data_IF_736162693956
#
_entry.id   IF_736162693956
#
_cell.length_a   1.000
_cell.length_b   1.000
_cell.length_c   1.000
_cell.angle_alpha   90.00
_cell.angle_beta   90.00
_cell.angle_gamma   90.00
#
_symmetry.space_group_name_H-M   'P 1'
#
loop_
_entity.id
_entity.type
_entity.pdbx_description
1 polymer ?
#
# COMPACT_ATOMS: atom_id res chain seq x y z
N UNK A 1 -5.85 -14.65 -15.26
CA UNK A 1 -5.85 -13.45 -15.13
C UNK A 1 -5.23 -12.70 -16.04
N UNK A 2 -5.55 -11.72 -17.12
CA UNK A 2 -4.48 -10.74 -17.75
C UNK A 2 -4.88 -9.55 -17.24
N UNK A 3 -4.04 -8.97 -17.33
CA UNK A 3 -3.90 -7.25 -16.20
C UNK A 3 -4.72 -6.75 -17.77
N UNK A 4 -6.07 -6.08 -16.98
CA UNK A 4 -7.18 -5.51 -18.26
C UNK A 4 -6.52 -4.21 -18.13
N UNK A 5 -6.95 -3.21 -19.28
CA UNK A 5 -6.87 -2.10 -19.52
C UNK A 5 -7.84 -1.12 -18.63
N UNK A 6 -8.49 -1.63 -18.30
CA UNK A 6 -9.37 -1.29 -16.87
C UNK A 6 -8.68 -1.21 -15.98
N UNK A 7 -7.59 -1.68 -14.84
CA UNK A 7 -6.79 -1.79 -14.06
C UNK A 7 -5.71 -0.63 -14.42
N UNK A 8 -5.54 -0.57 -15.31
CA UNK A 8 -4.30 0.83 -15.93
C UNK A 8 -4.96 2.38 -15.95
N UNK A 9 -6.62 2.18 -15.78
CA UNK A 9 -7.49 3.51 -16.20
C UNK A 9 -7.42 3.33 -14.98
N UNK A 10 -7.82 2.93 -14.03
CA UNK A 10 -7.41 2.99 -12.18
C UNK A 10 -6.12 4.12 -11.79
N UNK A 11 -5.08 3.79 -12.39
CA UNK A 11 -3.65 4.95 -12.39
C UNK A 11 -3.78 6.07 -12.87
N UNK A 12 -4.89 6.00 -14.02
CA UNK A 12 -5.62 7.21 -15.18
C UNK A 12 -6.57 8.59 -14.08
N UNK A 13 -7.16 7.64 -13.58
CA UNK A 13 -8.20 8.23 -12.57
C UNK A 13 -7.70 8.79 -11.20
N UNK A 14 -6.56 8.24 -10.79
CA UNK A 14 -5.81 8.52 -9.54
C UNK A 14 -4.43 9.62 -9.81
N UNK A 15 -4.13 9.81 -10.87
CA UNK A 15 -3.50 10.96 -11.41
C UNK A 15 -4.56 11.99 -11.88
N UNK A 16 -5.74 11.97 -12.39
CA UNK A 16 -6.45 12.74 -12.72
C UNK A 16 -7.28 13.51 -11.40
N UNK A 17 -7.31 12.32 -10.34
CA UNK A 17 -7.80 12.91 -9.05
C UNK A 17 -7.16 14.30 -8.21
N UNK A 18 -5.35 13.57 -8.18
CA UNK A 18 -4.40 14.23 -7.44
C UNK A 18 -3.78 15.58 -8.39
N UNK A 19 -4.25 15.76 -9.47
CA UNK A 19 -3.18 16.26 -10.74
C UNK A 19 -2.89 18.02 -9.73
N UNK A 20 -3.51 18.20 -9.17
CA UNK A 20 -3.37 19.67 -8.53
C UNK A 20 -2.92 19.65 -6.94
N UNK A 21 -2.22 18.54 -6.90
CA UNK A 21 -0.80 18.34 -5.74
C UNK A 21 -0.06 18.48 -6.04
N UNK A 22 1.22 19.08 -5.75
CA UNK A 22 2.88 19.26 -5.70
C UNK A 22 3.22 17.80 -5.79
N UNK A 23 4.12 17.59 -6.65
CA UNK A 23 4.83 16.73 -7.17
C UNK A 23 5.32 15.83 -5.64
N UNK A 24 5.29 14.80 -5.87
CA UNK A 24 5.88 13.57 -5.33
C UNK A 24 7.58 13.02 -5.53
N UNK A 25 7.74 12.28 -4.65
CA UNK A 25 9.26 11.41 -5.25
C UNK A 25 8.73 10.35 -6.26
N UNK A 26 7.71 10.04 -6.00
CA UNK A 26 7.07 8.80 -7.37
C UNK A 26 5.63 9.31 -7.69
N UNK A 27 5.59 9.36 -9.02
CA UNK A 27 4.27 9.79 -9.67
C UNK A 27 4.16 9.00 -11.01
N UNK A 28 2.66 8.37 -11.31
CA UNK A 28 2.48 8.20 -12.09
C UNK A 28 2.25 9.10 -13.49
N UNK A 29 3.11 8.83 -14.36
CA UNK A 29 2.31 9.89 -15.73
C UNK A 29 1.80 9.31 -16.60
N UNK A 30 0.84 9.63 -16.34
CA UNK A 30 -0.04 9.40 -17.97
C UNK A 30 -0.25 9.35 -19.39
N UNK A 31 0.70 10.32 -19.60
CA UNK A 31 1.18 10.27 -20.93
C UNK A 31 2.56 9.24 -21.41
N UNK A 32 3.29 8.74 -20.27
CA UNK A 32 4.18 8.00 -20.54
C UNK A 32 3.61 6.41 -20.19
N UNK A 33 2.30 6.35 -19.16
CA UNK A 33 1.87 5.11 -18.41
C UNK A 33 2.96 4.22 -17.82
N UNK A 34 4.12 5.32 -17.66
CA UNK A 34 5.21 5.05 -16.44
C UNK A 34 5.27 5.74 -15.13
N UNK A 35 5.78 4.75 -14.43
CA UNK A 35 6.24 5.30 -12.95
C UNK A 35 7.09 6.22 -13.07
N UNK A 36 7.16 7.55 -12.86
CA UNK A 36 8.07 8.32 -12.99
C UNK A 36 8.80 8.83 -11.60
N UNK A 37 10.12 8.92 -11.12
CA UNK A 37 10.77 9.29 -10.30
C UNK A 37 11.49 10.63 -10.26
N UNK A 38 10.74 11.54 -9.42
CA UNK A 38 11.02 12.79 -9.70
C UNK A 38 12.53 13.02 -8.46
N UNK A 39 13.45 13.40 -8.79
CA UNK A 39 14.90 13.38 -8.35
C UNK A 39 14.69 14.36 -6.77
N UNK A 40 14.97 14.46 -5.81
CA UNK A 40 14.92 15.26 -4.68
C UNK A 40 15.42 16.91 -5.66
N UNK A 41 14.27 17.84 -5.59
CA UNK A 41 14.93 19.04 -6.45
C UNK A 41 13.63 19.99 -5.63
N UNK A 42 14.28 21.56 -5.81
CA UNK A 42 13.40 22.78 -5.46
C UNK A 42 12.07 22.42 -5.41
N UNK A 43 11.60 21.63 -6.37
CA UNK A 43 10.22 21.14 -6.98
C UNK A 43 9.07 20.77 -5.71
N UNK A 44 10.08 19.51 -4.85
CA UNK A 44 9.77 18.64 -3.37
C UNK A 44 9.64 19.71 -2.30
N UNK A 45 10.28 20.95 -2.43
CA UNK A 45 10.05 21.37 -1.37
C UNK A 45 8.53 21.87 -0.35
N UNK A 46 7.42 22.09 -0.99
CA UNK A 46 6.38 21.91 -0.69
C UNK A 46 6.08 20.65 -0.04
N UNK A 47 6.18 19.30 -1.19
CA UNK A 47 6.18 18.33 -0.66
C UNK A 47 6.93 17.77 1.14
N UNK A 48 7.85 17.86 1.01
CA UNK A 48 8.71 18.30 2.25
C UNK A 48 8.02 18.95 3.23
N UNK A 49 7.70 19.92 3.67
CA UNK A 49 7.09 20.58 4.10
C UNK A 49 5.90 20.35 4.54
N UNK A 50 5.23 19.77 3.86
CA UNK A 50 3.46 18.92 4.26
C UNK A 50 3.79 18.14 4.49
N UNK A 51 4.99 17.26 4.36
CA UNK A 51 4.59 15.98 4.75
C UNK A 51 5.69 16.26 6.46
N UNK A 52 6.60 16.31 6.13
CA UNK A 52 7.27 16.22 7.79
C UNK A 52 7.05 17.70 8.56
N UNK A 53 6.40 18.71 7.75
CA UNK A 53 6.15 19.87 8.69
C UNK A 53 4.56 19.19 8.81
N UNK A 54 3.80 19.06 8.13
CA UNK A 54 2.37 19.15 8.27
C UNK A 54 2.14 17.51 9.07
N UNK A 55 2.33 17.31 8.64
CA UNK A 55 1.60 15.36 9.09
C UNK A 55 2.82 15.07 10.58
N UNK A 56 3.81 15.52 10.27
CA UNK A 56 4.96 15.58 11.44
C UNK A 56 4.25 16.57 12.70
N UNK A 57 3.42 17.30 12.37
CA UNK A 57 3.15 18.28 13.55
C UNK A 57 1.90 17.57 14.49
N UNK A 58 0.89 17.34 13.92
CA UNK A 58 -0.15 16.42 14.05
C UNK A 58 0.43 14.90 14.56
N UNK A 59 1.53 14.03 14.37
CA UNK A 59 2.33 13.18 15.16
C UNK A 59 2.80 13.80 16.27
N UNK A 60 3.49 14.80 16.31
CA UNK A 60 3.78 15.21 17.78
C UNK A 60 3.02 15.79 18.89
N UNK A 61 1.59 16.48 18.09
CA UNK A 61 0.64 17.14 18.94
C UNK A 61 -0.26 15.71 19.87
N UNK A 62 -0.04 14.34 18.85
CA UNK A 62 -0.78 13.30 19.17
C UNK A 62 -0.11 12.29 20.42
N UNK A 63 0.85 12.24 20.18
CA UNK A 63 2.22 11.61 21.51
C UNK A 63 2.25 12.69 22.23
N UNK A 64 2.25 14.00 22.47
CA UNK A 64 2.30 14.67 23.61
C UNK A 64 1.36 15.02 24.14
N UNK A 65 -0.03 14.66 23.59
CA UNK A 65 -1.63 14.81 24.25
C UNK A 65 -1.81 13.23 24.82
N UNK A 66 -1.45 12.11 24.21
CA UNK A 66 -1.17 10.74 25.22
C UNK A 66 -0.06 10.95 25.94
N UNK A 67 1.29 11.32 25.69
CA UNK A 67 2.00 11.52 27.00
C UNK A 67 1.58 12.05 27.97
N UNK A 68 0.73 13.59 28.09
CA UNK A 68 0.22 14.09 28.91
C UNK A 68 -1.06 13.13 29.58
N UNK A 69 -2.05 12.25 29.14
CA UNK A 69 -2.72 11.72 29.51
C UNK A 69 -1.94 10.92 30.21
N UNK A 70 -1.10 10.08 29.95
CA UNK A 70 -0.17 9.30 30.55
C UNK A 70 0.42 9.64 32.33
N UNK A 71 0.89 10.36 32.00
CA UNK A 71 1.64 10.89 32.88
C UNK A 71 0.58 12.15 34.44
N UNK A 72 -0.87 12.05 33.77
CA UNK A 72 -1.83 12.53 34.37
C UNK A 72 -1.60 14.06 34.35
N UNK A 73 -1.09 14.85 33.47
CA UNK A 73 -0.89 16.63 33.64
C UNK A 73 -2.00 17.03 32.60
N UNK A 74 -3.06 15.97 31.85
CA UNK A 74 -3.69 16.18 31.25
C UNK A 74 -5.40 15.36 31.65
N UNK A 75 -6.57 15.48 31.56
CA UNK A 75 -7.42 14.62 31.89
C UNK A 75 -8.43 14.28 30.51
N UNK A 76 -8.09 13.76 29.73
CA UNK A 76 -8.90 13.68 27.80
C UNK A 76 -9.97 12.77 28.26
N UNK A 77 -10.83 12.69 27.83
CA UNK A 77 -11.80 11.85 27.80
C UNK A 77 -11.78 10.64 26.91
N UNK A 78 -12.47 9.68 27.34
CA UNK A 78 -11.54 8.45 26.54
C UNK A 78 -12.15 8.78 24.81
N UNK A 79 -13.49 8.97 24.65
CA UNK A 79 -13.32 9.11 23.05
C UNK A 79 -12.37 9.77 22.37
N UNK A 80 -11.84 11.32 23.06
CA UNK A 80 -10.32 12.03 22.71
C UNK A 80 -9.28 10.88 22.76
N UNK A 81 -9.10 10.64 23.29
CA UNK A 81 -7.95 9.38 23.60
C UNK A 81 -7.83 8.40 22.46
N UNK A 82 -8.82 7.46 22.09
CA UNK A 82 -8.91 6.86 20.83
C UNK A 82 -8.95 7.60 19.73
N UNK A 83 -9.89 8.71 19.97
CA UNK A 83 -9.60 9.59 18.62
C UNK A 83 -8.04 9.44 18.22
N UNK A 84 -7.20 10.12 19.17
CA UNK A 84 -5.76 11.02 18.79
C UNK A 84 -5.11 9.58 18.53
N UNK A 85 -5.35 8.13 19.16
CA UNK A 85 -4.75 7.21 18.90
C UNK A 85 -5.01 6.71 17.09
N UNK A 86 -6.30 6.59 16.83
CA UNK A 86 -6.44 6.71 15.15
C UNK A 86 -5.63 7.66 14.44
N UNK A 87 -5.98 9.32 15.02
CA UNK A 87 -4.87 10.33 14.18
C UNK A 87 -3.13 9.46 14.17
N UNK A 88 -2.94 9.27 15.07
CA UNK A 88 -1.56 9.17 15.06
C UNK A 88 -1.19 7.90 14.59
N UNK A 89 -1.98 6.70 14.47
CA UNK A 89 -1.92 5.27 13.53
C UNK A 89 -1.65 6.16 12.10
N UNK A 90 -2.87 6.50 11.46
CA UNK A 90 -3.08 7.47 10.23
C UNK A 90 -1.80 8.03 9.76
N UNK A 91 -1.29 9.18 10.41
CA UNK A 91 -0.27 9.59 10.82
C UNK A 91 0.97 8.88 10.58
N UNK A 92 1.03 8.07 11.23
CA UNK A 92 2.50 7.26 11.67
C UNK A 92 2.43 6.15 10.32
N UNK A 93 1.55 6.04 9.79
CA UNK A 93 1.83 5.20 8.61
C UNK A 93 1.75 5.86 7.38
N UNK A 94 1.07 7.22 7.12
CA UNK A 94 1.22 7.79 6.21
C UNK A 94 3.09 8.15 6.13
N UNK A 95 3.85 9.00 7.18
CA UNK A 95 5.13 9.18 7.44
C UNK A 95 5.99 7.61 7.06
N UNK A 96 5.50 6.83 7.52
CA UNK A 96 6.08 5.59 7.25
C UNK A 96 6.16 5.52 5.46
N UNK A 97 4.92 5.72 5.16
CA UNK A 97 5.15 4.96 3.65
C UNK A 97 5.65 6.06 2.69
N UNK A 98 5.48 7.60 2.88
CA UNK A 98 6.25 8.70 2.52
C UNK A 98 8.06 8.59 2.47
N UNK A 99 8.51 8.01 3.56
CA UNK A 99 9.81 7.88 3.92
C UNK A 99 10.19 6.35 3.02
N UNK A 100 9.48 5.87 2.89
CA UNK A 100 9.56 4.52 2.31
C UNK A 100 10.09 5.15 0.36
N UNK A 101 8.83 5.71 0.26
CA UNK A 101 8.91 6.25 -1.35
C UNK A 101 10.38 7.06 -1.51
N UNK A 102 10.52 8.15 -0.48
CA UNK A 102 11.49 9.15 -0.71
C UNK A 102 12.87 8.03 -0.80
N UNK A 103 13.49 7.15 -0.10
CA UNK A 103 14.15 6.34 0.09
C UNK A 103 14.21 5.13 -1.45
N UNK A 104 13.15 4.53 -1.99
CA UNK A 104 13.22 3.70 -2.84
C UNK A 104 12.35 3.98 -4.20
N UNK A 105 12.07 5.47 -4.35
CA UNK A 105 11.14 5.94 -5.83
C UNK A 105 12.09 5.09 -6.93
N UNK A 106 13.51 5.33 -6.93
CA UNK A 106 13.99 5.02 -8.25
C UNK A 106 14.13 3.58 -7.98
N UNK A 107 14.33 3.00 -7.59
CA UNK A 107 14.38 1.66 -7.58
C UNK A 107 12.63 1.08 -7.77
N UNK A 108 11.94 1.55 -7.56
CA UNK A 108 10.13 1.17 -7.81
C UNK A 108 9.80 1.75 -9.01
N UNK A 109 10.72 2.54 -9.53
CA UNK A 109 10.09 3.24 -10.88
C UNK A 109 10.77 2.31 -11.89
N UNK A 110 11.92 1.91 -11.94
CA UNK A 110 13.07 0.78 -12.73
C UNK A 110 12.21 -0.40 -13.03
N UNK A 111 11.92 -1.25 -11.86
CA UNK A 111 11.44 -2.39 -11.51
C UNK A 111 9.67 -2.10 -12.10
N UNK A 112 8.82 -0.98 -12.08
CA UNK A 112 7.83 -0.86 -12.72
C UNK A 112 7.92 -1.56 -14.45
N UNK A 113 8.73 -0.39 -14.71
CA UNK A 113 8.90 -0.39 -16.02
C UNK A 113 9.40 -1.60 -16.80
N UNK A 114 10.53 -2.42 -16.01
CA UNK A 114 10.56 -3.55 -16.19
C UNK A 114 9.97 -4.51 -16.57
N UNK A 115 9.14 -4.74 -15.34
CA UNK A 115 7.75 -5.66 -15.27
C UNK A 115 6.62 -5.59 -16.52
N UNK A 116 6.83 -4.14 -16.56
CA UNK A 116 5.75 -4.07 -17.62
C UNK A 116 6.07 -4.36 -18.78
N UNK A 117 7.54 -4.43 -19.16
CA UNK A 117 8.51 -4.00 -20.63
C UNK A 117 8.62 -6.22 -20.54
N UNK A 118 8.06 -6.55 -19.57
CA UNK A 118 8.29 -7.97 -19.71
C UNK A 118 7.20 -8.92 -20.19
N UNK A 119 6.17 -8.13 -19.65
CA UNK A 119 4.42 -8.47 -20.07
C UNK A 119 4.04 -8.26 -21.36
N UNK A 120 5.12 -7.25 -22.06
CA UNK A 120 4.48 -6.83 -23.59
C UNK A 120 5.37 -8.12 -23.94
N UNK A 121 6.76 -8.04 -23.68
CA UNK A 121 7.50 -9.53 -24.59
C UNK A 121 6.72 -10.62 -24.67
N UNK A 122 5.94 -10.69 -23.58
CA UNK A 122 5.42 -12.33 -23.82
C UNK A 122 3.96 -12.14 -24.38
N UNK A 123 3.24 -11.47 -24.18
CA UNK A 123 2.03 -10.94 -24.61
C UNK A 123 1.97 -10.83 -26.24
N UNK A 124 3.30 -10.42 -27.14
CA UNK A 124 2.87 -10.32 -28.32
C UNK A 124 1.82 -10.81 -29.65
N UNK A 125 1.50 -11.80 -29.33
CA UNK A 125 0.06 -12.36 -29.96
C UNK A 125 -0.99 -12.99 -29.61
N UNK A 126 -1.67 -12.05 -27.77
CA UNK A 126 -2.79 -12.47 -27.41
C UNK A 126 -3.49 -11.12 -26.27
N UNK A 127 -3.30 -9.98 -26.88
CA UNK A 127 -3.37 -8.88 -26.37
C UNK A 127 -4.80 -8.44 -26.41
N UNK A 128 -5.62 -8.75 -24.79
CA UNK A 128 -6.65 -7.78 -24.92
C UNK A 128 -7.91 -8.34 -25.83
N UNK A 129 -8.63 -9.82 -25.65
CA UNK A 129 -9.34 -10.18 -25.86
C UNK A 129 -10.91 -9.95 -24.54
N UNK A 130 -11.76 -9.49 -25.16
CA UNK A 130 -13.04 -9.14 -24.08
C UNK A 130 -13.03 -8.11 -22.47
N UNK A 131 -13.60 -7.43 -22.64
CA UNK A 131 -14.38 -6.56 -22.29
C UNK A 131 -15.00 -7.04 -21.12
N UNK A 132 -14.19 -8.30 -19.65
CA UNK A 132 -15.20 -8.62 -18.95
C UNK A 132 -14.79 -7.37 -17.53
N UNK A 133 -16.06 -7.28 -17.05
CA UNK A 133 -16.02 -6.40 -15.76
C UNK A 133 -15.82 -7.48 -14.82
N UNK A 134 -13.92 -7.13 -14.33
CA UNK A 134 -13.50 -7.65 -13.45
C UNK A 134 -13.58 -6.68 -12.24
N UNK A 135 -14.42 -7.24 -10.91
CA UNK A 135 -14.37 -6.43 -9.90
C UNK A 135 -13.14 -6.10 -9.13
N UNK A 136 -12.24 -6.67 -9.36
CA UNK A 136 -10.77 -5.77 -9.08
C UNK A 136 -10.84 -4.56 -9.41
N UNK A 137 -10.82 -4.59 -10.61
CA UNK A 137 -11.20 -3.15 -11.63
C UNK A 137 -12.22 -2.09 -10.36
N UNK A 138 -12.86 -2.45 -9.86
CA UNK A 138 -14.01 -1.70 -9.43
C UNK A 138 -13.96 -1.03 -8.07
N UNK A 139 -13.24 -2.17 -7.36
CA UNK A 139 -13.12 -1.72 -5.76
C UNK A 139 -11.54 -1.03 -6.23
N UNK A 140 -10.27 -0.98 -7.46
CA UNK A 140 -9.61 -0.18 -6.92
C UNK A 140 -10.22 1.15 -7.71
N UNK A 141 -10.99 1.44 -8.39
CA UNK A 141 -11.56 2.86 -8.60
C UNK A 141 -12.09 4.08 -7.92
N UNK A 142 -13.38 2.73 -7.01
CA UNK A 142 -13.85 2.94 -5.75
C UNK A 142 -12.75 3.47 -4.46
N UNK A 143 -11.73 2.85 -4.47
CA UNK A 143 -10.82 2.76 -3.80
C UNK A 143 -9.94 4.40 -3.76
N UNK A 144 -9.58 4.76 -5.26
CA UNK A 144 -9.35 5.82 -5.32
C UNK A 144 -10.39 6.97 -5.29
N UNK A 145 -11.73 6.80 -5.66
CA UNK A 145 -12.95 7.71 -5.30
C UNK A 145 -13.18 8.24 -3.92
N UNK A 146 -13.07 7.02 -3.15
CA UNK A 146 -12.98 7.63 -1.81
C UNK A 146 -11.96 7.92 -0.91
N UNK A 147 -10.65 8.00 -1.19
CA UNK A 147 -10.02 8.55 -0.91
C UNK A 147 -9.46 9.84 -1.53
N UNK A 148 -10.24 10.00 -2.61
CA UNK A 148 -10.31 11.81 -3.10
C UNK A 148 -11.21 12.82 -2.76
N UNK A 149 -12.39 11.87 -2.07
CA UNK A 149 -13.58 12.80 -1.99
C UNK A 149 -13.16 12.97 -0.06
N UNK A 150 -12.71 11.67 0.75
CA UNK A 150 -12.51 11.56 2.16
C UNK A 150 -11.90 12.97 2.74
N UNK A 151 -10.76 13.42 2.35
CA UNK A 151 -10.05 15.00 3.14
C UNK A 151 -11.13 15.99 2.87
N UNK A 152 -11.99 15.76 1.88
CA UNK A 152 -12.40 17.33 1.89
C UNK A 152 -14.04 17.23 2.49
N UNK A 153 -14.93 15.66 2.60
CA UNK A 153 -15.78 15.93 3.55
C UNK A 153 -15.50 15.63 4.91
N UNK A 154 -14.10 15.10 5.24
CA UNK A 154 -13.38 14.89 6.89
C UNK A 154 -13.27 16.49 7.53
N UNK A 155 -12.13 16.92 7.19
CA UNK A 155 -11.48 17.49 7.51
C UNK A 155 -12.60 18.74 8.22
N UNK A 156 -13.66 19.26 7.81
CA UNK A 156 -14.29 20.15 7.94
C UNK A 156 -15.31 20.16 9.30
N UNK A 157 -15.57 18.71 9.35
CA UNK A 157 -16.40 17.87 10.51
C UNK A 157 -15.00 18.09 11.71
N UNK A 158 -13.56 17.45 11.63
CA UNK A 158 -13.50 17.53 12.60
C UNK A 158 -12.54 18.69 12.91
N UNK A 159 -12.59 19.66 11.96
CA UNK A 159 -12.79 20.87 12.77
C UNK A 159 -13.53 21.65 13.24
N UNK A 160 -14.39 21.61 12.93
CA UNK A 160 -16.25 21.94 13.78
C UNK A 160 -16.38 21.59 14.73
N UNK A 161 -15.80 20.38 14.97
CA UNK A 161 -15.96 19.77 16.57
C UNK A 161 -15.06 19.59 17.13
N UNK A 162 -13.96 20.37 16.92
CA UNK A 162 -12.61 20.50 17.48
C UNK A 162 -11.66 19.41 18.08
N UNK A 163 -11.92 18.11 17.18
CA UNK A 163 -11.72 16.96 17.20
C UNK A 163 -10.18 16.63 17.15
N UNK A 164 -10.13 17.88 16.18
CA UNK A 164 -7.90 17.75 16.00
C UNK A 164 -7.51 17.48 16.87
N UNK A 165 -6.12 17.22 17.17
CA UNK A 165 -4.98 17.10 18.10
C UNK A 165 -4.65 18.32 18.60
N UNK A 166 -4.97 19.72 17.57
CA UNK A 166 -4.38 20.82 17.82
C UNK A 166 -5.56 21.88 18.91
N UNK A 167 -6.91 21.99 18.55
CA UNK A 167 -7.65 22.06 19.23
C UNK A 167 -7.85 21.51 20.81
N UNK A 168 -7.34 20.24 20.54
CA UNK A 168 -7.60 19.53 22.02
C UNK A 168 -6.06 19.91 22.72
N UNK A 169 -4.98 20.05 22.44
CA UNK A 169 -3.99 20.81 22.96
C UNK A 169 -4.59 21.83 23.23
N UNK A 170 -5.12 22.97 22.73
CA UNK A 170 -5.43 23.89 23.35
C UNK A 170 -6.24 24.10 24.22
N UNK A 171 -7.46 23.10 23.92
CA UNK A 171 -8.45 23.15 25.44
C UNK A 171 -7.75 22.54 26.72
N UNK A 172 -7.06 21.44 26.70
CA UNK A 172 -6.66 20.18 27.73
C UNK A 172 -5.35 20.49 28.29
N UNK A 173 -4.42 21.09 27.63
CA UNK A 173 -3.14 21.68 28.12
C UNK A 173 -2.85 23.17 28.08
N UNK A 174 -2.81 23.96 27.28
CA UNK A 174 -3.40 25.24 27.30
C UNK A 174 -4.03 26.17 28.35
N UNK A 175 -4.93 25.98 28.09
CA UNK A 175 -6.04 26.93 28.91
C UNK A 175 -6.31 26.69 30.20
N UNK A 176 -6.29 25.32 30.39
CA UNK A 176 -6.06 25.25 31.97
C UNK A 176 -5.01 25.54 32.66
N UNK A 177 -4.04 25.98 31.85
CA UNK A 177 -2.54 26.32 32.49
C UNK A 177 -2.31 27.88 33.13
N UNK A 178 -3.31 28.17 32.04
CA UNK A 178 -3.03 29.91 31.44
C UNK A 178 -1.73 30.28 30.91
N UNK A 179 -1.18 28.93 30.21
CA UNK A 179 -0.15 29.43 29.01
C UNK A 179 -0.48 29.26 27.66
N UNK A 180 -1.88 30.10 27.62
CA UNK A 180 -2.36 30.16 26.19
C UNK A 180 -2.13 31.68 25.96
N UNK A 181 -1.05 32.56 25.54
CA UNK A 181 -1.06 34.02 24.94
C UNK A 181 -1.63 33.94 24.10
N UNK A 182 -2.18 35.21 23.15
CA UNK A 182 -3.08 35.28 21.85
C UNK A 182 -1.82 34.72 20.80
N UNK A 183 -0.63 34.93 20.28
CA UNK A 183 0.29 34.60 19.67
C UNK A 183 -0.14 33.05 19.63
N UNK A 184 0.27 32.21 20.80
CA UNK A 184 0.07 30.95 20.81
C UNK A 184 -1.27 30.50 19.97
N UNK A 185 -2.60 31.04 20.58
CA UNK A 185 -3.64 30.70 19.74
C UNK A 185 -3.79 31.14 18.24
N UNK A 186 -3.69 32.21 17.87
CA UNK A 186 -3.56 32.24 16.55
C UNK A 186 -2.28 31.45 16.07
N UNK A 187 -1.23 31.06 16.28
CA UNK A 187 -0.33 30.18 15.33
C UNK A 187 -0.67 28.85 15.62
N UNK A 188 -1.82 28.14 16.88
CA UNK A 188 -2.69 26.98 16.39
C UNK A 188 -3.59 26.61 16.06
N UNK A 189 -4.09 27.73 15.86
CA UNK A 189 -5.06 28.09 14.61
C UNK A 189 -4.94 28.48 13.53
N UNK A 190 -3.66 28.70 12.76
CA UNK A 190 -3.33 28.50 11.67
C UNK A 190 -2.89 26.94 11.43
N UNK A 191 -1.94 26.43 11.99
CA UNK A 191 -1.54 25.25 12.26
C UNK A 191 -2.75 24.12 11.53
N UNK A 192 -3.91 24.18 12.45
CA UNK A 192 -4.96 23.65 12.28
C UNK A 192 -5.56 23.48 10.80
N UNK A 193 -5.71 24.93 10.37
CA UNK A 193 -5.80 25.16 8.80
C UNK A 193 -4.82 24.63 8.03
N UNK A 194 -4.01 24.55 8.35
CA UNK A 194 -2.85 23.96 7.98
C UNK A 194 -2.83 23.08 7.61
N UNK A 195 -3.72 22.10 8.08
CA UNK A 195 -3.45 20.38 8.39
C UNK A 195 -4.41 19.65 7.20
N UNK A 196 -4.93 20.44 6.21
CA UNK A 196 -6.04 20.18 5.05
C UNK A 196 -4.91 19.56 4.30
N UNK A 197 -3.69 20.56 4.16
CA UNK A 197 -2.92 19.69 2.86
C UNK A 197 -1.97 18.36 3.19
N UNK A 198 -1.70 18.26 4.36
CA UNK A 198 -1.10 16.89 4.54
C UNK A 198 -2.05 15.66 4.60
N UNK A 199 -3.91 16.78 4.78
CA UNK A 199 -4.74 15.30 4.74
C UNK A 199 -4.86 14.84 3.23
N UNK A 200 -4.82 15.81 2.83
CA UNK A 200 -5.17 15.23 1.29
C UNK A 200 -4.08 14.76 0.49
N UNK A 201 -2.67 14.87 1.01
CA UNK A 201 -1.34 14.36 0.62
C UNK A 201 -1.81 12.40 1.02
N UNK A 202 -1.70 12.36 2.42
CA UNK A 202 -1.93 11.19 3.28
C UNK A 202 -3.05 10.53 2.35
N UNK A 203 -4.18 11.21 1.54
CA UNK A 203 -5.07 9.88 0.99
C UNK A 203 -4.40 9.80 0.02
N UNK A 204 -3.81 10.83 -1.08
CA UNK A 204 -2.77 10.17 -2.30
C UNK A 204 -2.33 9.09 -1.91
N UNK A 205 -1.15 9.39 -1.12
CA UNK A 205 -0.22 7.77 -0.73
C UNK A 205 -0.81 7.08 -0.71
N UNK A 206 -1.67 6.63 0.23
CA UNK A 206 -2.68 5.68 0.37
C UNK A 206 -3.83 5.47 -0.65
N UNK A 207 -3.76 6.07 -1.67
CA UNK A 207 -4.81 5.17 -2.79
C UNK A 207 -3.68 4.56 -3.90
N UNK A 208 -2.59 5.71 -3.79
CA UNK A 208 -1.15 5.44 -4.89
C UNK A 208 -1.12 4.00 -4.40
N UNK A 209 -0.90 4.17 -3.27
CA UNK A 209 0.33 2.28 -2.78
C UNK A 209 -1.36 1.35 -2.78
N UNK A 210 -2.56 1.31 -2.89
CA UNK A 210 -3.19 0.22 -2.55
C UNK A 210 -3.30 0.41 -4.33
N UNK A 211 -3.78 1.09 -4.71
CA UNK A 211 -4.04 0.57 -6.89
C UNK A 211 -2.38 0.31 -7.28
N UNK A 212 -0.71 1.18 -6.63
CA UNK A 212 0.22 -0.03 -7.47
C UNK A 212 0.26 -1.29 -7.25
N UNK A 213 0.47 -1.52 -5.82
CA UNK A 213 0.61 -2.78 -5.24
C UNK A 213 -0.05 -3.78 -5.47
N UNK A 214 -1.56 -3.50 -6.04
CA UNK A 214 -2.50 -4.46 -6.32
C UNK A 214 -2.34 -4.96 -8.04
N UNK A 215 -1.35 -3.66 -8.62
CA UNK A 215 -1.67 -3.73 -10.03
C UNK A 215 -0.31 -4.56 -10.32
N UNK A 216 1.20 -3.99 -9.24
CA UNK A 216 2.34 -4.98 -9.51
C UNK A 216 2.28 -6.87 -9.30
N UNK A 217 1.74 -6.86 -8.25
CA UNK A 217 1.30 -8.28 -7.64
C UNK A 217 0.58 -9.18 -8.86
N UNK A 218 -0.86 -8.37 -9.42
CA UNK A 218 -1.61 -8.86 -10.04
C UNK A 218 -0.39 -9.09 -12.11
N UNK A 219 -0.13 -8.14 -11.60
CA UNK A 219 1.32 -8.31 -13.46
C UNK A 219 1.87 -9.74 -13.10
N UNK A 220 2.89 -9.52 -11.74
CA UNK A 220 2.95 -11.04 -11.32
C UNK A 220 2.65 -12.06 -11.36
N UNK A 221 1.49 -12.00 -10.82
CA UNK A 221 0.60 -13.15 -11.45
C UNK A 221 0.35 -13.55 -12.81
N UNK A 222 0.18 -13.01 -13.83
CA UNK A 222 -0.48 -12.76 -14.77
C UNK A 222 1.35 -13.29 -15.72
N UNK A 223 2.06 -12.89 -14.99
CA UNK A 223 3.71 -13.33 -15.51
C UNK A 223 3.31 -15.24 -14.85
N UNK A 224 3.55 -15.43 -13.81
CA UNK A 224 3.32 -16.65 -13.57
C UNK A 224 2.39 -17.75 -13.95
N UNK A 225 1.14 -16.99 -14.37
CA UNK A 225 0.18 -17.84 -14.56
C UNK A 225 0.80 -19.08 -16.50
N UNK A 226 1.42 -17.38 -16.77
CA UNK A 226 1.31 -17.68 -18.70
C UNK A 226 2.38 -18.18 -18.47
N UNK A 227 3.70 -18.26 -18.14
CA UNK A 227 5.15 -19.45 -17.73
C UNK A 227 4.21 -20.62 -17.66
N UNK A 228 3.36 -21.05 -16.96
CA UNK A 228 2.56 -22.10 -16.51
C UNK A 228 1.68 -22.62 -17.36
N UNK A 229 1.12 -21.89 -17.85
CA UNK A 229 0.17 -22.31 -19.40
C UNK A 229 1.73 -22.49 -20.59
N UNK A 230 2.32 -21.94 -20.58
CA UNK A 230 3.17 -22.28 -21.55
C UNK A 230 3.85 -23.36 -21.33
N UNK A 231 4.36 -23.87 -20.27
CA UNK A 231 5.23 -25.02 -19.58
C UNK A 231 4.18 -26.01 -19.83
N UNK A 232 2.89 -26.05 -20.06
CA UNK A 232 2.01 -26.90 -19.92
C UNK A 232 1.45 -27.41 -21.36
N UNK A 233 2.10 -26.47 -22.51
CA UNK A 233 1.91 -26.75 -23.64
C UNK A 233 3.16 -27.39 -23.78
N UNK A 234 4.38 -27.03 -23.56
CA UNK A 234 5.25 -28.08 -23.82
C UNK A 234 5.52 -29.58 -23.41
N UNK A 235 4.71 -29.81 -22.46
CA UNK A 235 3.74 -31.11 -22.05
C UNK A 235 3.69 -31.75 -22.94
N UNK A 236 3.17 -31.88 -23.88
CA UNK A 236 2.11 -31.94 -25.22
C UNK A 236 2.96 -32.21 -26.13
N UNK A 237 4.03 -31.50 -26.37
CA UNK A 237 5.09 -31.27 -27.22
C UNK A 237 6.16 -31.74 -27.37
N UNK A 238 6.93 -32.34 -27.79
CA UNK A 238 8.44 -33.42 -28.10
C UNK A 238 8.95 -32.27 -27.31
N UNK A 239 9.39 -32.75 -25.90
CA UNK A 239 10.52 -31.88 -24.81
C UNK A 239 11.92 -31.70 -25.69
N UNK A 240 11.82 -30.08 -26.42
CA UNK A 240 12.94 -29.20 -26.60
C UNK A 240 13.80 -28.26 -25.55
N UNK A 241 15.02 -29.05 -25.83
CA UNK A 241 16.16 -28.42 -24.74
C UNK A 241 16.17 -26.91 -24.18
N UNK A 242 16.26 -26.32 -26.07
CA UNK A 242 16.21 -24.77 -26.12
C UNK A 242 14.69 -24.63 -25.66
N UNK A 243 13.52 -24.61 -25.80
CA UNK A 243 12.59 -24.36 -24.93
C UNK A 243 12.49 -24.33 -23.69
N UNK A 244 12.73 -25.24 -23.13
CA UNK A 244 12.88 -25.29 -21.47
C UNK A 244 14.26 -24.30 -20.76
N UNK A 245 15.49 -24.38 -21.47
CA UNK A 245 15.94 -23.07 -21.11
C UNK A 245 15.70 -21.34 -21.50
N UNK A 246 14.75 -21.41 -22.49
CA UNK A 246 14.36 -20.12 -22.89
C UNK A 246 12.91 -19.82 -21.24
N UNK A 247 12.13 -21.09 -20.75
CA UNK A 247 11.16 -20.33 -20.22
C UNK A 247 11.78 -20.51 -18.68
N UNK A 248 13.04 -21.20 -18.21
CA UNK A 248 13.83 -21.03 -17.12
C UNK A 248 14.79 -19.75 -16.92
N UNK A 249 15.25 -19.31 -18.38
CA UNK A 249 15.59 -17.85 -18.44
C UNK A 249 14.68 -16.69 -17.95
N UNK A 250 12.95 -16.72 -18.60
CA UNK A 250 12.15 -16.34 -18.46
C UNK A 250 11.86 -15.72 -16.49
N UNK A 251 11.75 -16.90 -16.44
CA UNK A 251 11.51 -17.09 -14.86
C UNK A 251 12.50 -16.64 -14.05
N UNK A 252 14.09 -16.79 -14.11
CA UNK A 252 15.09 -15.75 -13.35
C UNK A 252 15.16 -14.15 -14.00
N UNK A 253 14.51 -13.62 -14.99
CA UNK A 253 14.63 -12.34 -15.27
C UNK A 253 13.15 -12.46 -13.88
N UNK A 254 12.51 -12.70 -13.82
CA UNK A 254 11.68 -12.29 -12.86
C UNK A 254 11.78 -12.21 -11.29
N UNK A 255 12.68 -13.31 -11.04
CA UNK A 255 13.29 -13.45 -10.14
C UNK A 255 14.39 -12.38 -9.88
N UNK A 256 15.28 -11.66 -10.37
CA UNK A 256 16.24 -10.93 -10.17
C UNK A 256 15.26 -9.59 -10.13
N UNK A 257 14.34 -9.04 -11.20
CA UNK A 257 13.17 -8.25 -11.11
C UNK A 257 12.55 -8.04 -9.31
N UNK A 258 12.24 -9.29 -8.91
CA UNK A 258 11.53 -9.64 -7.64
C UNK A 258 13.06 -9.30 -6.83
N UNK A 259 13.53 -9.74 -6.65
CA UNK A 259 15.20 -9.58 -5.90
C UNK A 259 15.34 -7.83 -6.01
N UNK A 260 15.25 -7.23 -6.91
CA UNK A 260 15.83 -5.62 -7.01
C UNK A 260 14.78 -4.74 -6.48
N UNK A 261 13.60 -5.31 -6.06
CA UNK A 261 12.52 -5.01 -5.22
C UNK A 261 12.09 -5.26 -3.85
N UNK A 262 12.96 -6.36 -3.38
CA UNK A 262 12.89 -6.88 -2.33
C UNK A 262 13.22 -6.11 -0.89
N UNK A 263 14.25 -5.01 -1.11
CA UNK A 263 14.16 -3.72 -0.52
C UNK A 263 13.13 -2.90 0.17
N UNK A 264 12.36 -2.62 -0.93
CA UNK A 264 10.94 -1.99 -1.20
C UNK A 264 10.34 -2.60 -0.41
N UNK A 265 9.87 -4.01 -1.22
CA UNK A 265 8.17 -4.58 -0.99
C UNK A 265 8.56 -5.02 0.43
N UNK A 266 9.44 -5.38 1.28
CA UNK A 266 9.79 -5.75 2.61
C UNK A 266 9.41 -5.12 3.65
N UNK A 267 9.93 -3.73 3.44
CA UNK A 267 9.10 -3.04 4.64
C UNK A 267 7.95 -2.53 4.20
N UNK A 268 7.52 -2.23 2.96
CA UNK A 268 6.22 -2.35 2.61
C UNK A 268 5.24 -2.76 2.90
N UNK A 269 6.10 -4.28 3.21
CA UNK A 269 4.34 -5.41 3.57
C UNK A 269 4.45 -5.39 4.48
N UNK A 270 5.39 -5.15 5.48
CA UNK A 270 5.31 -5.05 6.77
C UNK A 270 4.61 -4.13 7.74
N UNK A 271 4.94 -2.50 7.06
CA UNK A 271 4.34 -1.97 7.35
C UNK A 271 2.71 -1.85 7.10
N UNK A 272 2.20 -2.07 6.20
CA UNK A 272 0.54 -2.33 5.85
C UNK A 272 0.30 -4.02 6.84
N UNK A 273 0.79 -4.81 6.98
CA UNK A 273 0.60 -5.79 7.64
C UNK A 273 0.24 -5.20 9.44
N UNK A 274 1.60 -4.50 10.06
CA UNK A 274 1.56 -4.22 11.38
C UNK A 274 0.16 -3.34 11.47
N UNK A 275 0.62 -2.25 10.71
CA UNK A 275 -0.51 -1.02 11.08
C UNK A 275 -2.11 -0.79 10.45
N UNK A 276 -2.30 -1.98 9.30
CA UNK A 276 -3.20 -1.81 8.86
C UNK A 276 -4.06 -3.24 9.54
N UNK A 277 -3.30 -4.18 10.29
CA UNK A 277 -3.91 -4.88 12.11
C UNK A 277 -4.45 -3.52 12.76
N UNK A 278 -3.50 -2.69 13.33
CA UNK A 278 -3.96 -1.90 14.65
C UNK A 278 -5.45 -1.15 13.89
N UNK A 279 -5.06 -0.09 12.78
CA UNK A 279 -6.39 0.60 12.06
C UNK A 279 -7.72 0.11 12.17
N UNK A 280 -7.69 -1.54 11.63
CA UNK A 280 -8.78 -1.73 11.84
C UNK A 280 -9.57 -2.28 13.42
N UNK A 281 -8.22 -2.86 14.12
CA UNK A 281 -8.68 -3.32 15.44
C UNK A 281 -9.46 -1.69 16.07
N UNK A 282 -8.84 -0.31 15.74
CA UNK A 282 -9.33 0.87 16.22
C UNK A 282 -10.58 1.46 15.65
N UNK A 283 -10.69 1.07 13.72
CA UNK A 283 -11.70 1.52 13.28
C UNK A 283 -13.10 0.74 13.85
N UNK A 284 -12.64 -0.59 13.84
CA UNK A 284 -14.03 -0.97 14.52
C UNK A 284 -14.47 -0.80 15.67
N UNK A 285 -13.73 -0.53 16.91
CA UNK A 285 -13.52 -0.14 18.18
C UNK A 285 -14.36 0.84 17.93
N UNK A 286 -13.64 1.76 17.18
CA UNK A 286 -14.82 3.08 17.22
C UNK A 286 -16.13 3.27 16.48
N UNK A 287 -16.30 2.47 15.69
CA UNK A 287 -17.79 1.91 14.77
C UNK A 287 -18.79 1.03 16.04
N UNK A 288 -17.92 0.07 16.99
CA UNK A 288 -19.37 -0.42 17.97
C UNK A 288 -19.28 -0.04 18.86
N UNK A 289 -18.23 0.88 19.66
CA UNK A 289 -18.09 1.59 20.61
C UNK A 289 -18.29 2.85 21.32
N UNK A 290 -17.90 3.28 20.11
CA UNK A 290 -18.04 5.19 20.01
C UNK A 290 -19.66 5.46 19.33
N UNK A 291 -20.64 5.04 19.33
CA UNK A 291 -22.06 5.09 18.25
C UNK A 291 -22.65 6.25 19.21
N UNK A 292 -23.08 7.28 19.39
CA UNK A 292 -23.58 8.08 19.92
C UNK A 292 -22.73 8.76 20.53
N UNK A 293 -21.35 8.80 20.82
CA UNK A 293 -20.46 9.58 21.29
C UNK A 293 -19.83 10.31 20.41
N UNK A 294 -19.43 10.09 19.02
CA UNK A 294 -18.89 10.56 18.10
C UNK A 294 -19.80 11.36 17.41
N UNK A 295 -19.86 12.89 16.86
CA UNK A 295 -21.19 13.44 16.33
C UNK A 295 -21.22 12.89 14.69
N UNK A 296 -22.35 13.10 14.64
CA UNK A 296 -22.71 12.65 12.99
C UNK A 296 -22.78 14.26 12.76
N UNK A 297 -21.98 14.52 10.99
CA UNK A 297 -21.55 12.87 10.50
C UNK A 297 -20.10 12.05 10.17
N UNK A 298 -19.44 13.15 11.47
CA UNK A 298 -18.12 12.37 11.43
C UNK A 298 -18.23 10.93 11.95
N UNK A 299 -18.41 10.26 12.78
CA UNK A 299 -18.84 9.19 12.74
C UNK A 299 -19.38 8.14 11.72
N UNK A 300 -19.83 8.93 10.39
CA UNK A 300 -20.09 7.46 9.57
C UNK A 300 -18.59 7.16 8.66
N UNK A 301 -17.30 7.80 9.17
CA UNK A 301 -16.42 7.57 8.01
C UNK A 301 -15.94 6.48 8.81
N UNK A 302 -15.68 6.19 9.97
CA UNK A 302 -15.52 4.50 10.92
C UNK A 302 -15.40 3.66 9.70
N UNK A 303 -17.02 3.23 10.08
CA UNK A 303 -17.50 1.91 9.59
C UNK A 303 -17.19 1.80 7.65
N UNK A 304 -17.15 2.76 7.16
CA UNK A 304 -16.84 3.26 5.68
C UNK A 304 -15.49 3.13 5.19
N UNK A 305 -14.66 3.70 6.17
CA UNK A 305 -13.07 3.06 6.83
C UNK A 305 -13.07 1.84 7.18
N UNK A 306 -13.32 0.81 8.02
CA UNK A 306 -13.32 -0.28 8.28
C UNK A 306 -13.54 -1.08 7.39
N UNK A 307 -15.19 -1.32 6.89
CA UNK A 307 -15.08 -1.76 5.34
C UNK A 307 -14.10 -1.69 4.14
N UNK A 308 -13.19 -0.48 3.80
CA UNK A 308 -12.10 -0.17 3.02
C UNK A 308 -10.89 -0.97 3.24
N UNK A 309 -10.73 -0.80 4.39
CA UNK A 309 -9.68 -1.63 5.39
C UNK A 309 -9.86 -2.83 5.05
N UNK A 310 -10.77 -3.68 5.53
CA UNK A 310 -11.01 -5.21 5.11
C UNK A 310 -10.52 -5.05 3.91
N UNK A 311 -11.57 -4.98 2.93
CA UNK A 311 -11.67 -4.78 1.38
C UNK A 311 -10.28 -4.93 1.06
N UNK A 312 -9.14 -3.89 1.28
CA UNK A 312 -8.10 -3.92 0.63
C UNK A 312 -7.57 -4.97 1.51
N UNK A 313 -7.32 -5.52 2.29
CA UNK A 313 -6.76 -6.65 3.01
C UNK A 313 -7.43 -7.90 2.23
N UNK A 314 -8.74 -7.92 2.13
CA UNK A 314 -9.56 -9.29 1.17
C UNK A 314 -8.85 -9.17 -0.03
N UNK A 315 -8.38 -8.28 -0.92
CA UNK A 315 -7.54 -8.38 -2.01
C UNK A 315 -6.16 -8.24 -2.32
N UNK A 316 -5.31 -7.60 -1.18
CA UNK A 316 -4.31 -7.88 -1.21
C UNK A 316 -3.13 -8.95 -0.54
N UNK A 317 -4.44 -9.50 0.29
CA UNK A 317 -3.24 -10.34 0.95
C UNK A 317 -2.89 -11.68 0.41
N UNK A 318 -4.46 -12.36 -0.44
CA UNK A 318 -4.73 -13.31 -0.95
C UNK A 318 -4.05 -13.24 -2.56
N UNK A 319 -3.68 -12.03 -2.90
CA UNK A 319 -2.72 -11.91 -4.13
C UNK A 319 -1.01 -12.30 -3.81
N UNK A 320 -0.50 -11.83 -2.57
CA UNK A 320 0.91 -12.06 -2.40
C UNK A 320 0.96 -12.91 -1.78
N UNK A 321 -0.17 -14.17 -1.41
CA UNK A 321 -0.01 -15.80 -1.20
C UNK A 321 -0.35 -16.65 -2.47
N UNK A 322 -0.82 -15.87 -3.24
CA UNK A 322 -1.40 -16.45 -4.62
C UNK A 322 0.14 -16.70 -5.44
N UNK A 323 0.91 -15.59 -5.09
CA UNK A 323 1.96 -15.62 -5.95
C UNK A 323 3.37 -16.62 -5.45
N UNK A 324 3.11 -16.75 -4.08
CA UNK A 324 3.85 -18.58 -3.47
C UNK A 324 3.18 -19.09 -4.07
N UNK A 325 1.58 -19.70 -4.14
CA UNK A 325 1.09 -20.88 -4.13
C UNK A 325 1.68 -21.33 -5.71
N UNK A 326 1.08 -20.59 -6.80
CA UNK A 326 1.04 -20.48 -8.25
C UNK A 326 2.21 -20.75 -8.14
N UNK A 327 3.95 -20.34 -7.66
CA UNK A 327 4.84 -20.51 -8.09
C UNK A 327 5.66 -21.90 -7.65
N UNK A 328 5.34 -22.34 -6.50
CA UNK A 328 5.08 -23.60 -6.03
C UNK A 328 4.47 -24.85 -6.99
N UNK A 329 3.23 -24.42 -7.82
CA UNK A 329 2.83 -25.33 -8.39
C UNK A 329 3.38 -25.52 -9.76
N UNK A 330 3.80 -24.43 -10.17
CA UNK A 330 4.66 -24.16 -11.22
C UNK A 330 5.85 -24.89 -10.74
N UNK A 331 7.08 -25.42 -10.15
CA UNK A 331 7.77 -25.41 -9.82
C UNK A 331 7.68 -26.71 -9.58
N UNK A 332 6.54 -27.53 -9.02
CA UNK A 332 6.22 -29.33 -8.48
C UNK A 332 6.19 -29.58 -10.65
N UNK A 333 5.18 -28.83 -11.57
CA UNK A 333 5.46 -29.58 -12.68
C UNK A 333 6.94 -29.44 -13.41
N UNK A 334 7.54 -28.09 -13.43
CA UNK A 334 9.12 -28.25 -13.54
C UNK A 334 9.61 -29.32 -13.26
N UNK A 335 9.61 -29.56 -12.04
CA UNK A 335 10.46 -30.94 -11.32
C UNK A 335 9.92 -32.05 -12.35
N UNK A 336 9.20 -32.23 -12.74
CA UNK A 336 8.51 -33.41 -13.28
C UNK A 336 8.73 -33.18 -14.65
N UNK A 337 8.90 -31.96 -15.66
CA UNK A 337 9.32 -32.20 -16.65
C UNK A 337 11.01 -32.50 -17.20
N UNK A 338 11.59 -31.53 -16.29
CA UNK A 338 13.06 -32.17 -16.04
C UNK A 338 13.58 -33.56 -15.79
N UNK A 339 13.04 -34.43 -14.96
CA UNK A 339 12.58 -35.60 -14.70
C UNK A 339 12.88 -36.53 -16.20
N UNK A 340 11.66 -36.13 -17.13
CA UNK A 340 12.33 -36.77 -18.29
C UNK A 340 12.84 -35.84 -19.41
N UNK A 341 13.51 -34.97 -18.91
CA UNK A 341 14.79 -34.37 -20.16
C UNK A 341 15.62 -35.12 -20.70
N UNK A 342 16.36 -35.19 -21.69
CA UNK A 342 17.63 -35.47 -21.83
C UNK A 342 18.86 -35.48 -20.81
N UNK A 343 18.77 -34.12 -20.80
CA UNK A 343 19.86 -33.03 -20.27
C UNK A 343 19.58 -33.15 -18.71
N UNK A 344 18.71 -34.34 -18.25
CA UNK A 344 18.44 -34.19 -17.05
C UNK A 344 19.63 -33.75 -15.77
N UNK A 345 20.58 -33.69 -15.41
CA UNK A 345 21.77 -33.47 -14.82
C UNK A 345 21.81 -32.25 -14.57
N UNK A 346 21.98 -31.59 -16.16
CA UNK A 346 22.44 -29.90 -15.95
C UNK A 346 20.78 -29.41 -15.85
N UNK A 347 19.57 -29.54 -16.08
CA UNK A 347 18.03 -28.83 -15.77
C UNK A 347 17.47 -29.21 -14.29
N UNK A 348 18.26 -30.32 -13.80
CA UNK A 348 17.90 -30.67 -12.52
C UNK A 348 18.70 -29.58 -11.49
N UNK A 349 20.14 -29.54 -11.77
CA UNK A 349 20.96 -28.73 -11.27
C UNK A 349 20.44 -26.80 -11.10
N UNK A 350 19.83 -26.60 -12.61
CA UNK A 350 19.66 -25.39 -12.99
C UNK A 350 18.02 -24.69 -12.03
N UNK A 351 17.65 -26.21 -12.04
CA UNK A 351 15.98 -25.80 -11.39
C UNK A 351 16.01 -26.10 -9.94
N UNK A 352 17.18 -26.49 -9.06
CA UNK A 352 17.69 -26.37 -7.40
C UNK A 352 18.11 -25.15 -7.22
N UNK A 353 19.09 -24.38 -8.04
CA UNK A 353 19.06 -23.44 -8.13
C UNK A 353 18.38 -21.96 -7.97
N UNK A 354 17.26 -22.29 -8.79
CA UNK A 354 16.20 -21.21 -8.83
C UNK A 354 15.59 -21.32 -7.50
N UNK A 355 14.85 -19.92 -6.85
CA UNK A 355 13.88 -20.13 -5.25
C UNK A 355 12.43 -19.66 -6.45
N UNK A 356 11.65 -19.91 -5.26
CA UNK A 356 10.00 -19.53 -5.42
C UNK A 356 9.93 -17.99 -5.11
N UNK A 357 9.56 -17.48 -5.90
CA UNK A 357 9.27 -15.94 -5.78
C UNK A 357 7.91 -15.95 -4.06
N UNK A 358 8.21 -15.16 -3.88
CA UNK A 358 7.74 -14.93 -2.17
C UNK A 358 8.36 -13.64 -2.09
N UNK A 359 6.87 -12.78 -1.15
CA UNK A 359 6.52 -11.62 -0.22
C UNK A 359 7.02 -11.76 0.70
N UNK A 360 8.22 -11.36 1.53
CA UNK A 360 8.74 -10.87 2.74
C UNK A 360 8.00 -9.59 3.30
N UNK A 361 7.51 -9.76 4.85
CA UNK A 361 7.70 -8.84 5.50
C UNK A 361 8.76 -8.42 6.25
N UNK A 362 9.53 -7.37 5.95
CA UNK A 362 10.94 -7.15 6.49
C UNK A 362 11.20 -5.78 6.75
N UNK A 363 12.90 -5.29 7.60
CA UNK A 363 13.20 -4.29 7.65
C UNK A 363 14.32 -4.38 7.61
N UNK A 364 15.19 -3.68 6.86
CA UNK A 364 16.55 -3.65 6.50
C UNK A 364 17.63 -4.78 6.34
N UNK A 365 16.63 -5.55 5.04
CA UNK A 365 17.27 -6.96 4.64
C UNK A 365 16.78 -8.14 5.86
N UNK A 366 16.29 -7.86 6.90
CA UNK A 366 15.36 -8.57 7.76
C UNK A 366 13.92 -9.15 7.48
N UNK A 367 13.91 -10.40 7.61
CA UNK A 367 13.20 -10.85 6.88
C UNK A 367 12.09 -11.31 8.38
N UNK A 368 10.60 -10.65 8.62
CA UNK A 368 10.44 -10.98 9.94
C UNK A 368 8.83 -12.05 9.42
N UNK A 369 7.86 -12.00 8.65
CA UNK A 369 6.81 -12.63 8.43
C UNK A 369 7.07 -13.23 6.38
N UNK A 370 6.90 -13.75 6.14
CA UNK A 370 6.84 -14.51 4.73
C UNK A 370 5.45 -14.42 4.78
N UNK A 371 4.98 -13.95 3.55
CA UNK A 371 3.33 -14.59 2.91
C UNK A 371 2.95 -15.75 1.95
N UNK A 372 2.04 -16.81 3.37
CA UNK A 372 2.15 -17.58 3.40
C UNK A 372 0.82 -18.00 3.63
N UNK A 373 -0.46 -19.15 3.68
CA UNK A 373 -1.45 -19.39 3.22
C UNK A 373 -1.72 -19.32 4.99
N UNK A 374 -1.13 -19.70 5.96
CA UNK A 374 -1.18 -19.59 6.95
C UNK A 374 -1.20 -18.02 7.85
N UNK A 375 -0.66 -17.06 6.80
CA UNK A 375 -0.38 -15.43 7.30
C UNK A 375 -1.65 -15.08 7.18
N UNK A 376 -2.32 -15.61 5.77
CA UNK A 376 -3.41 -14.85 5.36
C UNK A 376 -4.97 -15.25 6.82
N UNK A 377 -5.17 -16.80 7.46
CA UNK A 377 -5.55 -17.00 8.46
C UNK A 377 -5.19 -16.42 9.65
N UNK A 378 -4.02 -16.34 10.29
CA UNK A 378 -3.80 -15.56 11.24
C UNK A 378 -4.12 -14.21 11.13
N UNK A 379 -3.67 -13.29 10.02
CA UNK A 379 -4.38 -12.33 9.66
C UNK A 379 -5.71 -11.73 10.07
N UNK A 380 -6.93 -12.70 9.16
CA UNK A 380 -8.25 -12.71 9.73
C UNK A 380 -8.71 -13.28 11.08
N UNK A 381 -8.19 -14.04 11.62
CA UNK A 381 -8.45 -14.39 12.89
C UNK A 381 -8.32 -13.08 13.98
N UNK A 382 -6.96 -12.60 13.80
CA UNK A 382 -6.70 -11.01 14.83
C UNK A 382 -7.81 -10.40 14.24
N UNK A 383 -8.39 -10.06 13.29
CA UNK A 383 -9.00 -8.90 12.86
C UNK A 383 -10.65 -9.18 13.26
N UNK A 384 -11.13 -10.40 13.30
CA UNK A 384 -12.16 -11.01 14.06
C UNK A 384 -12.52 -11.14 15.05
N UNK A 385 -11.26 -11.39 15.80
CA UNK A 385 -11.28 -11.26 17.44
C UNK A 385 -11.16 -9.88 17.95
#
# INVERSE_FOLDING_TARGET
MVVTCLMLKSLENFDTSFSYLYPCPLEWDKKSGKLVCNKVSKKLIPWILSVFGGMGSVFIFCVVLLGCQLFGVARLEFSNIVLTMVFLCLVTYAISLEILYLFYAEDCSHSSHDCVAQVKKIEFGQIFTEFQLDPLWIILNLTVAMFAIFPYFMYPFIAYFGLDPFTQTLHNLLIPSNLAPPPVTYALSALRFSVVAPLVKRNRILSFYAVTTTLATHLILTLISNLSKATEKLYMTRISRSAIDTYLARYQTLQVIMTATAEFTAPRTAIFMFLGIILSVLMNFVTLKMHGIVPLPFFAFFPIASVLVVVLIGVMLPMLVDVYENCGEMYARWKYLVGRSVDKKYLRRRLKAMRMLQFYGGINGYNICMCKRWTKLWYYGVILS
#
